data_IF_231594428436
#
_entry.id   IF_231594428436
#
_cell.length_a   1.000
_cell.length_b   1.000
_cell.length_c   1.000
_cell.angle_alpha   90.00
_cell.angle_beta   90.00
_cell.angle_gamma   90.00
#
_symmetry.space_group_name_H-M   'P 1'
#
loop_
_entity.id
_entity.type
_entity.pdbx_description
1 polymer ?
#
# COMPACT_ATOMS: atom_id res chain seq x y z
N UNK A 1 -11.85 6.76 19.99
CA UNK A 1 -11.08 6.91 18.87
C UNK A 1 -10.32 6.88 18.71
N UNK A 2 -9.93 6.21 17.84
CA UNK A 2 -8.13 5.41 17.56
C UNK A 2 -7.84 6.55 16.80
N UNK A 3 -6.58 7.12 17.34
CA UNK A 3 -5.59 8.10 16.01
C UNK A 3 -5.54 7.30 15.08
N UNK A 4 -6.21 7.81 13.97
CA UNK A 4 -4.86 7.70 12.68
C UNK A 4 -3.87 8.17 12.81
N UNK A 5 -2.98 7.05 13.02
CA UNK A 5 -1.37 7.34 12.89
C UNK A 5 -1.44 8.08 11.13
N UNK A 6 -0.78 9.39 10.81
CA UNK A 6 -0.70 9.75 9.98
C UNK A 6 0.38 8.90 9.01
N UNK A 7 -0.34 8.22 8.25
CA UNK A 7 0.87 7.25 7.50
C UNK A 7 1.51 7.98 6.83
N UNK A 8 3.04 7.96 6.08
CA UNK A 8 3.94 8.64 5.73
C UNK A 8 3.81 8.99 4.83
N UNK A 9 3.12 10.38 3.68
CA UNK A 9 2.68 10.07 2.39
C UNK A 9 3.51 9.62 1.05
N UNK A 10 2.97 8.83 0.47
CA UNK A 10 3.83 8.22 -1.12
C UNK A 10 4.31 9.47 -1.69
N UNK A 11 5.78 9.34 -2.23
CA UNK A 11 6.06 10.48 -2.87
C UNK A 11 6.48 10.07 -4.03
N UNK A 12 6.23 10.62 -5.35
CA UNK A 12 6.78 10.09 -7.00
C UNK A 12 8.40 10.51 -7.03
N UNK A 13 9.05 9.52 -7.45
CA UNK A 13 10.30 9.67 -7.33
C UNK A 13 10.34 10.38 -8.77
N UNK A 14 9.83 10.30 -9.53
CA UNK A 14 10.45 11.18 -11.11
C UNK A 14 9.55 13.13 -11.21
N UNK A 15 8.53 12.87 -10.32
CA UNK A 15 7.97 14.09 -10.21
C UNK A 15 8.24 14.70 -8.69
N UNK A 16 8.14 14.22 -7.87
CA UNK A 16 8.88 14.85 -6.82
C UNK A 16 7.50 15.18 -5.95
N UNK A 17 5.90 14.87 -6.29
CA UNK A 17 4.77 15.40 -5.62
C UNK A 17 4.23 14.11 -4.74
N UNK A 18 3.13 14.30 -3.92
CA UNK A 18 2.27 13.80 -2.83
C UNK A 18 1.42 12.12 -4.53
N UNK A 19 1.86 11.30 -4.15
CA UNK A 19 1.02 10.21 -5.17
C UNK A 19 -0.36 9.75 -4.19
N UNK A 20 -1.35 9.89 -5.24
CA UNK A 20 -2.80 9.77 -4.58
C UNK A 20 -3.02 8.17 -4.31
N UNK A 21 -3.54 8.31 -2.92
CA UNK A 21 -3.61 6.50 -2.73
C UNK A 21 -5.27 6.39 -3.20
N UNK A 22 -4.93 5.16 -4.08
CA UNK A 22 -5.72 4.90 -5.13
C UNK A 22 -6.93 3.72 -4.58
N UNK A 23 -6.34 2.64 -3.91
CA UNK A 23 -7.02 1.47 -3.12
C UNK A 23 -6.49 1.12 -2.48
N UNK A 24 -6.91 0.39 -1.70
CA UNK A 24 -6.54 -1.06 -0.96
C UNK A 24 -7.08 -2.28 -1.20
N UNK A 25 -6.03 -3.35 -1.28
CA UNK A 25 -5.73 -4.31 -2.19
C UNK A 25 -5.50 -5.92 -1.06
N UNK A 26 -6.47 -6.72 -1.00
CA UNK A 26 -6.03 -7.96 -0.14
C UNK A 26 -5.19 -8.54 -1.11
N UNK A 27 -3.97 -8.71 -0.62
CA UNK A 27 -2.67 -9.98 -1.50
C UNK A 27 -2.56 -11.47 -0.99
N UNK A 28 -3.80 -12.33 -1.18
CA UNK A 28 -3.68 -13.61 -0.65
C UNK A 28 -2.43 -14.30 -0.47
N UNK A 29 -1.55 -14.96 0.49
CA UNK A 29 -0.41 -15.38 0.66
C UNK A 29 -0.50 -16.70 0.29
N UNK A 30 0.41 -17.11 -0.84
CA UNK A 30 0.32 -18.17 -1.69
C UNK A 30 1.98 -18.98 -1.82
N UNK A 31 2.77 -18.04 -0.85
CA UNK A 31 3.78 -18.37 -0.75
C UNK A 31 3.95 -18.89 1.15
N UNK A 32 4.77 -19.70 1.58
CA UNK A 32 5.10 -20.13 3.21
C UNK A 32 6.18 -18.85 3.64
N UNK A 33 6.33 -18.40 2.65
CA UNK A 33 7.63 -17.23 3.13
C UNK A 33 7.08 -16.07 3.52
N UNK A 34 5.85 -15.93 2.70
CA UNK A 34 5.02 -14.24 3.01
C UNK A 34 4.05 -14.72 4.11
N UNK A 35 3.85 -15.94 4.62
CA UNK A 35 2.90 -15.97 5.90
C UNK A 35 3.06 -15.10 7.21
N UNK A 36 4.47 -14.62 7.38
CA UNK A 36 4.83 -14.07 8.44
C UNK A 36 4.07 -12.67 8.41
N UNK A 37 3.67 -12.36 7.32
CA UNK A 37 2.83 -10.81 6.94
C UNK A 37 1.64 -10.99 6.60
N UNK A 38 0.84 -12.22 6.82
CA UNK A 38 -0.13 -12.46 6.79
C UNK A 38 -1.35 -11.81 7.73
N UNK A 39 -2.15 -11.31 7.89
CA UNK A 39 -3.11 -11.60 8.61
C UNK A 39 -4.19 -12.68 8.69
N UNK A 40 -4.01 -13.20 9.59
CA UNK A 40 -5.23 -14.86 9.90
C UNK A 40 -6.22 -14.49 9.69
N UNK A 41 -7.06 -13.52 9.71
CA UNK A 41 -8.38 -13.03 9.10
C UNK A 41 -8.62 -12.79 8.10
N UNK A 42 -7.63 -12.65 7.29
CA UNK A 42 -7.78 -12.31 5.98
C UNK A 42 -7.01 -12.90 5.10
N UNK A 43 -6.60 -13.92 5.59
CA UNK A 43 -5.57 -15.34 4.43
C UNK A 43 -4.56 -14.38 3.72
N UNK A 44 -4.11 -13.39 4.26
CA UNK A 44 -3.27 -12.15 3.11
C UNK A 44 -2.67 -10.71 3.92
N UNK A 45 -2.77 -10.24 3.06
CA UNK A 45 -1.76 -8.87 3.58
C UNK A 45 -2.17 -7.56 2.85
N UNK A 46 -2.75 -6.64 3.23
CA UNK A 46 -3.43 -5.97 2.53
C UNK A 46 -2.21 -4.57 2.19
N UNK A 47 -2.20 -4.40 0.64
CA UNK A 47 -1.32 -4.26 0.10
C UNK A 47 -1.50 -1.91 -0.37
N UNK A 48 -1.15 -1.10 -0.16
CA UNK A 48 -2.06 0.20 -0.19
C UNK A 48 -1.48 0.60 -2.09
N UNK A 49 -2.49 0.76 -3.10
CA UNK A 49 -1.75 1.00 -4.17
C UNK A 49 -2.12 2.94 -4.41
N UNK A 50 -0.99 3.70 -4.79
CA UNK A 50 -0.88 4.77 -5.37
C UNK A 50 -0.48 5.64 -6.27
N UNK A 51 -0.90 6.18 -6.99
CA UNK A 51 -0.83 6.67 -8.14
C UNK A 51 -0.24 8.15 -8.39
N UNK A 52 0.74 8.51 -9.26
CA UNK A 52 1.28 9.83 -9.36
C UNK A 52 0.33 10.87 -10.39
N UNK A 53 -0.37 11.95 -9.56
CA UNK A 53 -1.68 12.74 -10.39
C UNK A 53 -0.88 13.31 -11.95
N UNK A 54 0.96 13.49 -11.73
CA UNK A 54 1.39 14.63 -12.58
C UNK A 54 2.24 12.96 -13.72
N UNK A 55 2.67 12.12 -13.62
CA UNK A 55 2.94 11.33 -14.86
C UNK A 55 2.50 9.97 -15.01
N UNK A 56 1.17 9.51 -13.77
CA UNK A 56 0.75 8.56 -13.77
C UNK A 56 1.32 7.06 -13.51
N UNK A 57 2.46 7.09 -13.30
CA UNK A 57 3.57 6.03 -11.82
C UNK A 57 2.44 5.63 -11.56
N UNK A 58 2.09 4.31 -10.61
CA UNK A 58 2.54 3.42 -9.80
C UNK A 58 3.03 3.05 -8.97
N UNK A 59 3.03 2.97 -7.44
CA UNK A 59 3.50 2.37 -6.39
C UNK A 59 3.20 1.63 -5.57
N UNK A 60 3.44 0.99 -5.06
CA UNK A 60 2.82 -0.10 -3.58
C UNK A 60 3.41 -0.05 -2.34
N UNK A 61 3.21 0.35 -1.18
CA UNK A 61 3.62 -0.65 -0.17
C UNK A 61 2.46 -1.40 0.86
N UNK A 62 2.96 -2.31 1.76
CA UNK A 62 2.37 -3.12 2.81
C UNK A 62 1.53 -1.81 3.92
N UNK A 63 0.51 -1.98 3.79
CA UNK A 63 -0.54 -1.27 4.95
C UNK A 63 -0.07 -1.25 6.29
#
# INVERSE_FOLDING_TARGET
>A
MTAVTKTDKMICPSCRVEMNHHCDKLVYTTDPQDAGQADPSLGGFIEEFHTCPKCGGGASRLA
#
